data_IF_376863930645
#
_entry.id   IF_376863930645
#
_cell.length_a   1.000
_cell.length_b   1.000
_cell.length_c   1.000
_cell.angle_alpha   90.00
_cell.angle_beta   90.00
_cell.angle_gamma   90.00
#
_symmetry.space_group_name_H-M   'P 1'
#
loop_
_entity.id
_entity.type
_entity.pdbx_description
1 polymer ?
#
# COMPACT_ATOMS: atom_id res chain seq x y z
N UNK A 1 32.64 1.53 -12.59
CA UNK A 1 31.56 -0.20 -12.74
C UNK A 1 30.34 0.69 -12.43
N UNK A 2 29.38 0.55 -13.67
CA UNK A 2 27.88 1.26 -12.93
C UNK A 2 28.02 -0.01 -12.08
N UNK A 3 27.16 -0.23 -10.61
CA UNK A 3 26.34 -1.00 -10.06
C UNK A 3 25.08 -0.72 -10.95
N UNK A 4 24.31 -2.05 -11.41
CA UNK A 4 23.44 -2.33 -11.59
C UNK A 4 22.57 -2.33 -10.62
N UNK A 5 21.40 -1.90 -10.15
CA UNK A 5 20.37 -2.07 -9.50
C UNK A 5 19.59 -3.30 -9.28
N UNK A 6 19.42 -3.65 -7.97
CA UNK A 6 18.99 -4.99 -7.37
C UNK A 6 17.63 -4.98 -7.28
N UNK A 7 17.23 -5.70 -7.24
CA UNK A 7 15.33 -6.52 -6.84
C UNK A 7 15.70 -7.12 -6.07
N UNK A 8 14.94 -7.21 -5.10
CA UNK A 8 14.98 -8.00 -3.90
C UNK A 8 13.40 -8.04 -3.56
N UNK A 9 12.99 -9.92 -2.83
CA UNK A 9 11.77 -9.86 -2.53
C UNK A 9 11.83 -9.83 -0.84
N UNK A 10 10.85 -9.12 -0.13
CA UNK A 10 10.76 -9.62 1.00
C UNK A 10 9.52 -10.09 1.29
N UNK A 11 9.29 -11.73 1.54
CA UNK A 11 7.62 -12.33 1.36
C UNK A 11 7.11 -12.09 2.58
N UNK A 12 7.35 -11.12 3.80
CA UNK A 12 6.60 -10.97 4.64
C UNK A 12 7.10 -9.54 5.50
N UNK A 13 6.51 -9.11 6.18
CA UNK A 13 7.09 -8.00 6.93
C UNK A 13 8.32 -8.16 7.84
N UNK A 14 8.21 -9.53 8.61
CA UNK A 14 9.35 -10.09 9.43
C UNK A 14 10.51 -9.77 8.89
N UNK A 15 10.63 -10.52 7.53
CA UNK A 15 12.01 -10.47 6.66
C UNK A 15 12.35 -9.15 6.34
N UNK A 16 11.74 -7.56 6.25
CA UNK A 16 12.27 -6.29 5.62
C UNK A 16 13.47 -5.82 6.11
N UNK A 17 13.57 -6.43 7.59
CA UNK A 17 15.03 -5.99 8.34
C UNK A 17 16.38 -6.53 7.85
N UNK A 18 16.34 -7.86 6.91
CA UNK A 18 17.45 -7.82 6.28
C UNK A 18 17.54 -7.40 4.54
N UNK A 19 16.94 -6.29 4.87
CA UNK A 19 17.58 -5.29 3.29
C UNK A 19 17.93 -3.85 3.53
N UNK A 20 18.65 -3.36 2.93
CA UNK A 20 18.78 -1.94 3.01
C UNK A 20 17.62 -1.71 2.19
N UNK A 21 16.96 -0.24 2.99
CA UNK A 21 16.23 0.40 2.32
C UNK A 21 16.65 1.82 1.79
N UNK A 22 17.59 2.31 2.20
CA UNK A 22 18.23 3.50 1.77
C UNK A 22 18.60 3.13 0.57
N UNK A 23 18.59 4.49 -0.58
CA UNK A 23 18.18 4.68 -1.76
C UNK A 23 17.62 3.25 -2.63
N UNK A 24 16.44 3.26 -2.03
CA UNK A 24 15.40 2.01 -2.78
C UNK A 24 14.56 2.64 -2.98
N UNK A 25 14.07 1.89 -3.69
CA UNK A 25 12.00 1.90 -4.08
C UNK A 25 11.40 0.50 -3.63
N UNK A 26 10.78 1.19 -2.50
CA UNK A 26 10.45 0.29 -1.67
C UNK A 26 8.90 -0.13 -2.50
N UNK A 27 8.41 -1.05 -2.72
CA UNK A 27 6.71 -1.56 -3.26
C UNK A 27 6.09 -1.62 -2.33
N UNK A 28 5.27 -1.96 -1.88
CA UNK A 28 4.21 -2.46 -0.66
C UNK A 28 3.34 -2.79 -1.86
N UNK A 29 3.52 -4.36 -1.18
CA UNK A 29 2.45 -5.25 -1.76
C UNK A 29 1.28 -5.99 -1.05
N UNK A 30 0.49 -5.42 -1.01
CA UNK A 30 -1.35 -6.02 -0.28
C UNK A 30 -2.56 -6.29 -1.53
N UNK A 31 -2.32 -7.25 -2.06
CA UNK A 31 -2.86 -7.52 -3.23
C UNK A 31 -4.45 -7.66 -2.39
N UNK A 32 -5.12 -8.38 -1.59
CA UNK A 32 -5.76 -8.60 -0.89
C UNK A 32 -5.98 -8.31 0.79
N UNK A 33 -6.56 -6.54 0.41
CA UNK A 33 -6.77 -5.74 -0.65
C UNK A 33 -6.40 -4.49 -0.17
N UNK A 34 -5.36 -3.98 0.43
CA UNK A 34 -5.06 -2.80 0.73
C UNK A 34 -4.28 -1.72 -0.80
N UNK A 35 -3.86 -2.50 -1.20
CA UNK A 35 -2.95 -2.14 -2.35
C UNK A 35 -3.90 -1.79 -3.56
N UNK A 36 -4.72 -3.15 -3.71
CA UNK A 36 -5.77 -3.15 -5.16
C UNK A 36 -6.81 -2.19 -4.58
N UNK A 37 -7.53 -1.85 -3.34
CA UNK A 37 -8.10 -0.59 -3.07
C UNK A 37 -7.67 0.80 -3.41
N UNK A 38 -6.52 0.94 -2.91
CA UNK A 38 -5.55 2.29 -3.44
C UNK A 38 -5.56 2.79 -4.64
N UNK A 39 -4.88 1.67 -5.66
CA UNK A 39 -5.12 1.59 -6.96
C UNK A 39 -6.67 1.85 -7.71
N UNK A 40 -7.43 1.13 -7.46
CA UNK A 40 -8.90 1.40 -8.20
C UNK A 40 -9.36 2.91 -7.07
N UNK A 41 -8.89 2.89 -6.28
CA UNK A 41 -9.66 4.72 -5.98
C UNK A 41 -8.92 5.92 -6.71
N UNK A 42 -7.66 5.44 -6.65
CA UNK A 42 -7.21 6.09 -7.79
C UNK A 42 -7.56 6.55 -9.27
N UNK A 43 -7.29 5.43 -9.27
CA UNK A 43 -7.97 4.99 -10.79
C UNK A 43 -9.28 5.54 -11.41
N UNK A 44 -10.44 5.49 -10.19
CA UNK A 44 -11.47 6.44 -10.02
C UNK A 44 -11.76 7.43 -9.76
N UNK A 45 -10.41 8.06 -9.74
CA UNK A 45 -10.73 10.00 -9.12
C UNK A 45 -10.08 10.29 -7.93
N UNK A 46 -10.13 9.31 -7.18
CA UNK A 46 -9.38 10.25 -5.80
C UNK A 46 -8.67 10.66 -5.67
N UNK A 47 -9.25 12.44 -4.65
CA UNK A 47 -7.84 13.16 -5.03
C UNK A 47 -6.36 12.47 -4.60
N UNK A 48 -6.74 11.74 -3.18
CA UNK A 48 -5.19 11.05 -2.89
C UNK A 48 -6.03 10.07 -1.73
N UNK A 49 -5.10 9.15 -1.56
CA UNK A 49 -5.28 8.37 -0.51
C UNK A 49 -4.35 8.04 0.70
N UNK A 50 -4.41 8.49 1.91
CA UNK A 50 -3.89 8.46 3.04
C UNK A 50 -3.81 7.49 3.73
N UNK A 51 -2.87 6.43 3.85
CA UNK A 51 -2.76 5.51 4.66
C UNK A 51 -2.74 5.49 6.69
N UNK A 52 -3.11 5.35 7.10
CA UNK A 52 -2.96 5.83 8.78
C UNK A 52 -2.57 4.50 9.91
N UNK A 53 -2.61 3.76 10.70
CA UNK A 53 -2.86 3.36 11.81
C UNK A 53 -3.18 2.58 12.16
N UNK A 54 -3.92 3.35 12.66
CA UNK A 54 -5.72 3.18 13.38
C UNK A 54 -7.12 4.05 13.18
N UNK A 55 -7.76 3.19 13.62
CA UNK A 55 -9.57 4.17 13.08
C UNK A 55 -9.55 5.33 13.52
N UNK A 56 -9.01 5.82 15.35
CA UNK A 56 -9.18 6.59 15.36
C UNK A 56 -8.58 8.59 14.67
N UNK A 57 -7.32 7.62 14.05
CA UNK A 57 -6.15 8.71 13.21
C UNK A 57 -7.08 9.29 11.93
N UNK A 58 -8.07 7.93 11.37
CA UNK A 58 -8.81 7.77 9.93
C UNK A 58 -9.84 8.50 10.24
N UNK A 59 -10.52 8.89 11.21
CA UNK A 59 -11.53 9.36 12.06
C UNK A 59 -11.44 10.91 11.60
N UNK A 60 -10.34 11.51 12.37
CA UNK A 60 -9.62 12.62 12.87
C UNK A 60 -9.17 13.11 11.48
N UNK A 61 -8.74 12.60 10.49
CA UNK A 61 -8.32 12.97 9.28
C UNK A 61 -9.05 13.43 8.50
N UNK A 62 -9.93 12.53 8.11
CA UNK A 62 -11.01 12.43 7.13
C UNK A 62 -11.96 13.49 7.36
N UNK A 63 -12.09 13.44 8.93
CA UNK A 63 -13.07 15.21 9.46
C UNK A 63 -13.01 16.73 9.06
N UNK A 64 -10.99 16.52 9.23
CA UNK A 64 -10.53 17.98 8.85
C UNK A 64 -10.35 18.01 7.78
N UNK A 65 -10.01 17.03 6.46
CA UNK A 65 -10.32 17.11 5.63
C UNK A 65 -11.36 17.16 4.74
N UNK A 66 -12.07 16.69 5.03
CA UNK A 66 -13.49 16.75 4.46
C UNK A 66 -13.32 15.46 3.46
N UNK A 67 -12.73 14.08 3.90
CA UNK A 67 -12.28 13.44 3.49
C UNK A 67 -13.65 11.86 4.12
N UNK A 68 -13.17 10.91 3.71
CA UNK A 68 -13.86 9.35 3.67
C UNK A 68 -12.81 8.97 4.84
N UNK A 69 -13.19 8.98 6.00
CA UNK A 69 -12.54 8.06 6.74
C UNK A 69 -13.11 6.41 6.15
N UNK A 70 -11.83 4.77 6.01
CA UNK A 70 -12.56 3.54 5.65
C UNK A 70 -11.58 2.70 5.76
N UNK A 71 -11.88 1.22 6.44
CA UNK A 71 -10.79 0.60 6.76
C UNK A 71 -11.12 -0.91 7.02
N UNK A 72 -10.26 -1.72 7.34
CA UNK A 72 -11.00 -2.97 8.14
C UNK A 72 -10.13 -3.46 8.92
N UNK A 73 -10.49 -4.40 9.68
CA UNK A 73 -10.03 -5.34 10.70
C UNK A 73 -10.39 -7.18 10.98
N UNK A 74 -9.74 -7.49 10.11
CA UNK A 74 -9.70 -9.11 10.41
C UNK A 74 -10.63 -9.94 8.98
N UNK A 75 -10.63 -8.57 7.99
CA UNK A 75 -11.12 -8.66 6.84
C UNK A 75 -12.78 -7.77 7.31
N UNK A 76 -13.31 -7.42 7.56
CA UNK A 76 -14.48 -7.31 7.99
C UNK A 76 -14.14 -5.25 8.28
N UNK A 77 -15.07 -4.50 7.69
CA UNK A 77 -15.29 -2.89 8.29
C UNK A 77 -14.70 -3.03 9.57
N UNK A 78 -14.15 -2.30 9.93
CA UNK A 78 -13.54 -1.58 11.16
C UNK A 78 -14.42 -0.97 11.92
N UNK A 79 -14.42 -1.26 13.45
CA UNK A 79 -15.83 -0.33 14.40
C UNK A 79 -15.11 0.64 14.02
N UNK A 80 -16.58 1.86 14.01
CA UNK A 80 -16.76 3.15 13.86
C UNK A 80 -16.44 3.50 12.38
N UNK A 81 -16.00 2.57 11.59
CA UNK A 81 -16.26 3.09 10.00
C UNK A 81 -17.36 2.92 9.34
N UNK A 82 -17.93 3.15 8.26
CA UNK A 82 -18.86 3.03 7.84
C UNK A 82 -18.40 2.77 6.23
N UNK A 83 -17.08 2.75 5.61
CA UNK A 83 -16.66 2.35 4.01
C UNK A 83 -15.53 1.22 4.55
N UNK A 84 -15.46 0.23 4.13
CA UNK A 84 -14.09 -0.89 4.52
C UNK A 84 -12.92 -0.67 3.04
N UNK A 85 -12.46 -2.09 2.85
CA UNK A 85 -11.34 -2.48 1.78
C UNK A 85 -11.36 -2.90 0.93
N UNK A 86 -12.50 -2.33 0.23
CA UNK A 86 -12.97 -2.89 -0.81
C UNK A 86 -13.05 -2.88 -2.07
N UNK A 87 -11.94 -2.77 -3.02
CA UNK A 87 -11.71 -1.76 -4.62
C UNK A 87 -13.38 -1.43 -4.97
N UNK A 88 -14.32 -2.12 -4.74
CA UNK A 88 -15.30 -2.60 -5.59
C UNK A 88 -16.34 -1.25 -4.88
N UNK A 89 -15.71 -1.01 -3.76
CA UNK A 89 -16.40 0.44 -2.77
C UNK A 89 -16.53 1.73 -3.69
N UNK A 90 -14.89 1.76 -4.63
CA UNK A 90 -14.75 3.11 -4.36
C UNK A 90 -14.33 3.47 -6.38
N UNK A 91 -16.16 3.23 -6.63
CA UNK A 91 -16.39 3.38 -8.01
C UNK A 91 -16.44 5.23 -8.74
N UNK A 92 -16.01 5.15 -9.75
CA UNK A 92 -15.91 6.97 -9.95
C UNK A 92 -16.83 8.00 -8.73
N UNK A 93 -18.51 7.44 -9.06
CA UNK A 93 -19.07 8.30 -8.80
C UNK A 93 -19.39 8.46 -7.35
N UNK A 94 -18.50 7.19 -6.66
CA UNK A 94 -18.36 7.78 -5.27
C UNK A 94 -17.00 8.53 -5.08
N UNK A 95 -15.90 8.36 -5.12
CA UNK A 95 -14.77 8.30 -5.33
C UNK A 95 -14.21 9.68 -5.46
N UNK A 96 -14.93 10.09 -6.87
CA UNK A 96 -13.91 11.18 -7.52
C UNK A 96 -13.87 12.58 -7.07
N UNK A 97 -12.80 12.64 -7.00
CA UNK A 97 -12.06 14.23 -5.92
C UNK A 97 -12.69 14.64 -4.53
N UNK A 98 -12.70 12.99 -4.21
CA UNK A 98 -12.53 12.89 -2.67
C UNK A 98 -11.51 12.68 -2.19
N UNK A 99 -10.89 12.83 -1.20
CA UNK A 99 -9.76 12.17 0.00
C UNK A 99 -10.44 10.63 0.53
N UNK A 100 -9.35 9.96 0.40
CA UNK A 100 -9.73 8.53 0.86
C UNK A 100 -8.49 8.27 1.96
N UNK A 101 -9.15 8.35 3.58
CA UNK A 101 -7.88 8.26 4.46
C UNK A 101 -8.64 6.27 5.09
N UNK A 102 -7.32 5.17 4.59
CA UNK A 102 -7.69 4.55 4.65
C UNK A 102 -7.13 3.49 5.80
N UNK A 103 -7.38 2.96 6.83
CA UNK A 103 -6.54 2.25 7.54
C UNK A 103 -6.39 0.37 7.43
N UNK A 104 -5.39 -0.53 7.64
CA UNK A 104 -5.58 -1.83 7.30
C UNK A 104 -4.85 -2.27 8.42
N UNK A 105 -5.00 -3.71 8.23
CA UNK A 105 -4.27 -4.79 9.73
C UNK A 105 -2.80 -4.92 9.01
N UNK A 106 -2.42 -4.84 7.75
CA UNK A 106 -0.85 -5.92 7.30
C UNK A 106 -0.22 -4.39 6.57
N UNK A 107 -0.91 -3.74 5.15
CA UNK A 107 -0.66 -2.95 4.91
C UNK A 107 0.33 -1.42 5.22
N UNK A 108 -0.69 -1.07 6.69
CA UNK A 108 -0.25 0.03 6.58
C UNK A 108 0.95 -0.07 7.68
N UNK A 109 0.99 -1.13 8.04
CA UNK A 109 2.52 -1.88 9.10
C UNK A 109 3.48 -1.27 7.99
N UNK A 110 3.49 -2.49 7.26
CA UNK A 110 4.68 -2.50 6.46
C UNK A 110 5.06 -1.03 5.88
N UNK A 111 4.34 -0.12 5.85
CA UNK A 111 4.31 1.09 4.88
C UNK A 111 5.32 1.65 6.34
N UNK A 112 4.83 1.94 7.14
CA UNK A 112 5.23 2.74 8.48
C UNK A 112 6.56 1.57 8.57
N UNK A 113 7.39 0.49 8.53
CA UNK A 113 8.78 -0.39 8.71
C UNK A 113 9.33 0.53 7.77
N UNK A 114 8.71 0.28 6.14
CA UNK A 114 9.87 1.34 5.22
C UNK A 114 9.77 2.66 5.25
N UNK A 115 9.15 3.31 6.09
CA UNK A 115 9.50 5.17 6.43
C UNK A 115 10.46 4.96 8.06
N UNK A 116 10.43 3.91 8.62
CA UNK A 116 11.00 3.82 9.91
C UNK A 116 12.59 3.84 9.54
N UNK A 117 13.04 2.75 8.56
CA UNK A 117 14.04 2.67 7.58
C UNK A 117 14.36 3.55 6.86
N UNK A 118 13.88 4.88 6.60
CA UNK A 118 14.19 5.79 5.18
C UNK A 118 14.33 5.33 4.14
N UNK A 119 13.72 4.11 3.44
CA UNK A 119 13.14 4.31 2.16
C UNK A 119 13.39 5.41 1.69
N UNK A 120 13.73 5.50 0.32
CA UNK A 120 14.02 6.62 -0.42
C UNK A 120 12.36 7.10 -1.34
N UNK A 121 12.19 6.03 -1.77
CA UNK A 121 10.62 6.21 -2.21
C UNK A 121 10.15 5.04 -1.87
N UNK A 122 8.59 4.83 -1.64
CA UNK A 122 7.28 4.29 -1.31
C UNK A 122 6.26 4.16 -2.41
N UNK A 123 6.13 3.22 -2.83
CA UNK A 123 4.78 3.22 -4.34
C UNK A 123 4.08 1.91 -3.26
N UNK A 124 2.82 1.55 -3.78
CA UNK A 124 1.76 0.37 -3.72
C UNK A 124 1.77 0.11 -4.89
N UNK A 125 1.86 -1.22 -5.15
CA UNK A 125 1.84 -2.25 -5.95
C UNK A 125 0.72 -3.22 -5.60
N UNK A 126 -0.19 -3.57 -7.17
CA UNK A 126 -1.29 -4.59 -7.31
C UNK A 126 -1.40 -4.88 -8.27
N UNK A 127 -1.75 -6.21 -8.69
CA UNK A 127 -2.26 -6.47 -10.55
C UNK A 127 -3.15 -5.06 -11.10
N UNK A 128 -4.31 -4.22 -10.81
CA UNK A 128 -4.28 -3.24 -11.46
C UNK A 128 -3.46 -2.63 -11.60
N UNK A 129 -2.73 -2.31 -11.13
CA UNK A 129 -0.95 -0.96 -11.52
C UNK A 129 -0.01 -1.66 -11.46
N UNK A 130 0.33 -3.24 -12.01
CA UNK A 130 1.19 -3.44 -12.27
C UNK A 130 2.14 -2.75 -13.13
N UNK A 131 1.15 -2.59 -14.87
CA UNK A 131 2.34 -1.95 -15.95
C UNK A 131 2.88 -0.44 -15.58
N UNK A 132 2.10 0.18 -14.52
CA UNK A 132 2.52 1.13 -14.14
C UNK A 132 3.60 1.33 -13.10
N UNK A 133 3.59 0.47 -12.34
CA UNK A 133 4.44 0.01 -11.17
C UNK A 133 5.74 -0.32 -11.87
N UNK A 134 6.08 -1.21 -12.72
CA UNK A 134 6.72 -1.36 -13.31
C UNK A 134 7.91 -0.82 -14.34
N UNK A 135 6.86 0.21 -15.41
CA UNK A 135 7.40 1.38 -16.20
C UNK A 135 8.28 2.41 -14.50
N UNK A 136 7.52 2.52 -13.83
CA UNK A 136 7.87 3.20 -13.34
C UNK A 136 9.40 2.94 -12.44
N UNK A 137 9.48 1.65 -12.09
CA UNK A 137 10.62 1.05 -11.51
C UNK A 137 12.12 1.19 -12.89
N UNK A 138 11.45 1.00 -14.02
CA UNK A 138 12.56 1.03 -14.77
C UNK A 138 12.98 2.15 -15.17
N UNK A 139 12.40 3.39 -15.19
CA UNK A 139 12.45 4.72 -14.78
C UNK A 139 13.24 4.85 -14.08
N UNK A 140 13.24 4.89 -12.71
CA UNK A 140 13.47 5.47 -11.94
C UNK A 140 15.28 4.87 -11.49
N UNK A 141 15.43 3.51 -12.09
CA UNK A 141 16.73 2.98 -12.51
C UNK A 141 17.52 2.94 -11.10
N UNK A 142 16.50 2.50 -10.04
CA UNK A 142 17.47 2.59 -8.17
C UNK A 142 17.06 0.86 -7.85
N UNK A 143 17.57 0.63 -6.60
CA UNK A 143 17.18 -0.10 -6.25
C UNK A 143 16.22 -0.39 -5.93
N UNK A 144 15.31 -1.89 -6.11
CA UNK A 144 13.69 -2.00 -5.41
C UNK A 144 13.91 -3.72 -4.29
N UNK A 145 12.94 -2.91 -3.53
CA UNK A 145 12.89 -4.18 -2.38
C UNK A 145 11.08 -4.16 -2.93
N UNK A 146 10.71 -5.59 -3.01
CA UNK A 146 9.23 -5.81 -3.28
C UNK A 146 9.19 -6.22 -1.78
N UNK A 147 8.42 -5.50 -1.14
CA UNK A 147 7.77 -6.06 0.12
C UNK A 147 6.19 -6.20 0.23
N UNK A 148 6.15 -7.93 0.54
CA UNK A 148 4.86 -8.62 0.97
C UNK A 148 4.03 -8.26 2.01
N UNK A 149 2.96 -7.59 2.40
CA UNK A 149 2.43 -7.65 3.36
C UNK A 149 2.01 -8.70 4.05
N UNK A 150 1.46 -10.00 3.73
CA UNK A 150 1.30 -10.93 4.14
C UNK A 150 0.16 -10.90 4.93
N UNK A 151 0.09 -12.08 5.87
CA UNK A 151 -1.14 -12.00 6.82
C UNK A 151 -0.53 -12.15 8.17
N UNK A 152 -0.49 -11.47 8.88
CA UNK A 152 0.05 -11.47 10.42
C UNK A 152 1.87 -12.19 10.86
N UNK A 153 2.42 -11.57 9.74
CA UNK A 153 4.17 -11.73 9.27
C UNK A 153 4.22 -12.48 8.74
N UNK A 154 3.24 -13.88 8.37
CA UNK A 154 3.66 -14.94 7.12
C UNK A 154 3.22 -14.56 6.17
N UNK A 155 4.07 -15.01 5.28
CA UNK A 155 3.72 -14.61 3.92
C UNK A 155 2.13 -15.12 3.53
N UNK A 156 1.78 -15.11 2.49
CA UNK A 156 0.06 -15.22 1.34
C UNK A 156 0.84 -15.46 0.57
N UNK A 157 0.04 -16.13 -0.32
CA UNK A 157 0.23 -16.43 -2.00
C UNK A 157 0.51 -15.42 -3.37
N UNK A 158 -1.15 -14.61 -2.52
CA UNK A 158 -1.30 -13.13 -3.76
C UNK A 158 -0.41 -12.87 -3.64
N UNK A 159 0.42 -11.86 -2.66
CA UNK A 159 1.27 -11.02 -2.73
C UNK A 159 2.50 -11.76 -3.15
N UNK A 160 2.81 -12.65 -2.64
CA UNK A 160 4.21 -13.38 -3.28
C UNK A 160 4.14 -13.67 -5.02
N UNK A 161 2.82 -14.33 -5.38
CA UNK A 161 2.35 -14.30 -6.80
C UNK A 161 2.53 -12.87 -7.66
N UNK A 162 2.13 -11.68 -7.33
CA UNK A 162 2.28 -10.25 -7.88
C UNK A 162 3.98 -9.94 -7.58
N UNK A 163 4.80 -10.45 -6.64
CA UNK A 163 6.21 -10.09 -6.60
C UNK A 163 7.17 -11.08 -7.56
N UNK A 164 6.61 -12.39 -7.88
CA UNK A 164 7.56 -13.18 -8.64
C UNK A 164 6.72 -12.82 -9.79
#
# INVERSE_FOLDING_TARGET
MSNKPSLHTSLSPALLHLYDLSNSVVVIIDVFRATSTIASALYNGARCVIPVDSVPKALEIAKNIGGIAAGERDGKIADGLEHGNSPMEYNRDFIENKNLVLTTTNGTRLLQMALDKNADTIISGSFPNLSAVCDFLIKENKNVVLGCAGWKDRFNLEDTLYAG
#
